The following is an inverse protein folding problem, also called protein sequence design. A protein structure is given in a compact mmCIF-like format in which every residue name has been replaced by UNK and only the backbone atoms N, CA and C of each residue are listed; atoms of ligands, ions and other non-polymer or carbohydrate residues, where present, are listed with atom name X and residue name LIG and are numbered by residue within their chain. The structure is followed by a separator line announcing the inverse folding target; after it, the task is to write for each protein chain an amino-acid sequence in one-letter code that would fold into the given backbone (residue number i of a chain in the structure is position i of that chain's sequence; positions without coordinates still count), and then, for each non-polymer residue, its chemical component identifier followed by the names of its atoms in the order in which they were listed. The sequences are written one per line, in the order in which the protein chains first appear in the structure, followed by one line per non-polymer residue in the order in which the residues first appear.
data_IF_208137213256
#
_entry.id   IF_208137213256
#
_cell.length_a   1.000
_cell.length_b   1.000
_cell.length_c   1.000
_cell.angle_alpha   90.00
_cell.angle_beta   90.00
_cell.angle_gamma   90.00
#
_symmetry.space_group_name_H-M   'P 1'
#
loop_
_entity.id
_entity.type
_entity.pdbx_description
1 polymer ?
#
# COMPACT_ATOMS: atom_id res chain seq x y z
N UNK A 1 -3.71 -49.55 -11.33
CA UNK A 1 -3.92 -47.90 -10.84
C UNK A 1 -2.39 -47.32 -10.49
N UNK A 2 -1.34 -47.22 -11.03
CA UNK A 2 -0.30 -46.60 -11.05
C UNK A 2 -0.39 -45.20 -11.72
N UNK A 3 -0.33 -45.73 -12.88
CA UNK A 3 -0.40 -45.13 -14.16
C UNK A 3 -0.57 -43.28 -14.33
N UNK A 4 -1.67 -42.90 -12.85
CA UNK A 4 -2.21 -42.23 -12.52
C UNK A 4 -1.71 -41.02 -12.15
N UNK A 5 0.06 -41.43 -11.20
CA UNK A 5 0.57 -40.52 -10.10
C UNK A 5 1.93 -40.97 -11.58
N UNK A 6 2.43 -41.51 -12.22
CA UNK A 6 3.09 -40.92 -13.03
C UNK A 6 2.89 -40.24 -13.87
N UNK A 7 1.73 -39.73 -14.60
CA UNK A 7 1.40 -39.03 -15.34
C UNK A 7 0.91 -37.64 -14.89
N UNK A 8 1.03 -37.84 -13.35
CA UNK A 8 0.73 -36.72 -13.29
C UNK A 8 2.50 -35.80 -12.66
N UNK A 9 3.15 -36.88 -11.90
CA UNK A 9 5.22 -35.94 -12.20
C UNK A 9 5.46 -35.46 -13.38
N UNK A 10 4.97 -36.25 -14.84
CA UNK A 10 5.38 -35.98 -15.85
C UNK A 10 4.59 -34.49 -16.58
N UNK A 11 3.60 -34.35 -16.15
CA UNK A 11 2.91 -33.36 -16.35
C UNK A 11 3.07 -32.19 -15.62
N UNK A 12 3.89 -32.18 -13.78
CA UNK A 12 4.72 -31.27 -13.37
C UNK A 12 6.01 -30.84 -13.76
N UNK A 13 6.66 -32.07 -14.45
CA UNK A 13 8.00 -31.71 -14.89
C UNK A 13 7.93 -31.10 -16.33
N UNK A 14 7.24 -30.76 -17.12
CA UNK A 14 6.57 -30.50 -18.47
C UNK A 14 6.14 -29.03 -18.61
N UNK A 15 6.03 -28.42 -17.17
CA UNK A 15 6.22 -26.85 -17.27
C UNK A 15 5.07 -25.98 -17.66
N UNK A 16 3.90 -27.03 -16.75
CA UNK A 16 2.61 -25.81 -16.70
C UNK A 16 3.19 -25.03 -15.66
N UNK A 17 3.55 -23.40 -16.47
CA UNK A 17 3.48 -22.27 -15.56
C UNK A 17 2.08 -22.61 -15.00
N UNK A 18 1.97 -23.17 -13.76
CA UNK A 18 0.45 -22.51 -12.84
C UNK A 18 1.72 -21.80 -12.23
N UNK A 19 0.74 -20.66 -12.34
CA UNK A 19 1.14 -19.50 -11.21
C UNK A 19 0.30 -20.35 -9.61
N UNK A 20 1.12 -21.04 -8.88
CA UNK A 20 1.12 -21.66 -8.09
C UNK A 20 0.71 -20.05 -6.96
N UNK A 21 0.04 -20.03 -6.95
CA UNK A 21 -0.52 -18.80 -5.60
C UNK A 21 0.18 -19.48 -4.48
N UNK A 22 1.13 -18.83 -4.25
CA UNK A 22 2.18 -19.29 -2.64
C UNK A 22 0.84 -19.20 -1.87
N UNK A 23 0.62 -20.15 -1.52
CA UNK A 23 -0.16 -20.46 -0.13
C UNK A 23 0.29 -19.70 0.92
N UNK A 24 -1.00 -18.95 1.46
CA UNK A 24 -0.30 -18.00 2.27
C UNK A 24 0.42 -18.70 3.55
N UNK A 25 1.86 -18.53 3.90
CA UNK A 25 2.34 -19.38 4.50
C UNK A 25 1.75 -18.65 6.21
N UNK A 26 1.18 -19.11 6.97
CA UNK A 26 0.53 -19.10 8.09
C UNK A 26 1.91 -19.30 9.30
N UNK A 27 2.56 -18.28 9.02
CA UNK A 27 4.30 -18.24 9.85
C UNK A 27 3.46 -16.92 10.79
N UNK A 28 3.05 -17.54 12.13
CA UNK A 28 2.86 -16.66 13.28
C UNK A 28 4.02 -14.99 13.65
N UNK A 29 3.38 -14.29 13.38
CA UNK A 29 3.63 -13.13 13.46
C UNK A 29 5.51 -12.76 14.36
N UNK A 30 5.36 -13.10 15.47
CA UNK A 30 6.97 -13.49 16.09
C UNK A 30 8.23 -14.44 15.24
N UNK A 31 7.87 -15.22 14.43
CA UNK A 31 8.79 -16.25 13.40
C UNK A 31 8.98 -15.08 12.36
N UNK A 32 8.07 -14.53 12.15
CA UNK A 32 8.35 -13.61 10.64
C UNK A 32 8.97 -12.68 11.44
N UNK A 33 9.09 -12.08 12.04
CA UNK A 33 9.32 -10.98 12.57
C UNK A 33 11.12 -11.06 12.91
N UNK A 34 11.02 -12.90 13.44
CA UNK A 34 13.00 -13.15 13.68
C UNK A 34 13.23 -13.20 11.90
N UNK A 35 12.50 -14.07 11.14
CA UNK A 35 13.07 -14.83 9.99
C UNK A 35 13.43 -12.73 9.10
N UNK A 36 12.81 -11.56 9.50
CA UNK A 36 13.20 -10.70 8.99
C UNK A 36 14.37 -10.31 9.43
N UNK A 37 14.92 -9.92 10.18
CA UNK A 37 16.12 -10.05 11.47
C UNK A 37 17.05 -10.85 10.99
N UNK A 38 16.91 -11.84 10.63
CA UNK A 38 17.77 -12.82 10.56
C UNK A 38 18.36 -12.69 8.84
N UNK A 39 17.20 -12.11 7.52
CA UNK A 39 17.62 -12.15 6.27
C UNK A 39 18.46 -10.81 6.57
N UNK A 40 18.81 -9.68 7.33
CA UNK A 40 19.40 -8.35 7.35
C UNK A 40 18.54 -6.99 6.52
N UNK A 41 19.42 -6.06 6.45
CA UNK A 41 18.44 -4.73 5.53
C UNK A 41 18.36 -4.56 4.78
N UNK A 42 18.26 -5.59 3.88
CA UNK A 42 18.43 -5.55 2.52
C UNK A 42 16.73 -6.19 2.35
N UNK A 43 15.97 -6.99 2.88
CA UNK A 43 15.04 -7.58 3.26
C UNK A 43 13.59 -6.83 2.72
N UNK A 44 13.48 -6.88 1.24
CA UNK A 44 12.20 -6.16 0.98
C UNK A 44 11.01 -7.08 1.28
N UNK A 45 11.30 -7.96 1.61
CA UNK A 45 9.81 -8.62 1.92
C UNK A 45 8.34 -8.44 2.72
N UNK A 46 8.94 -6.91 3.26
CA UNK A 46 7.68 -6.26 3.92
C UNK A 46 7.25 -5.36 2.65
N UNK A 47 8.29 -5.27 1.38
CA UNK A 47 7.25 -4.23 0.53
C UNK A 47 6.32 -5.02 -0.56
N UNK A 48 6.59 -6.14 -0.60
CA UNK A 48 6.15 -7.41 -0.99
C UNK A 48 4.75 -7.51 -0.27
N UNK A 49 4.58 -7.84 0.66
CA UNK A 49 3.61 -8.00 1.85
C UNK A 49 2.72 -7.00 1.65
N UNK A 50 3.49 -5.77 2.16
CA UNK A 50 2.25 -4.46 2.07
C UNK A 50 1.74 -3.96 0.77
N UNK A 51 2.37 -4.31 -0.56
CA UNK A 51 1.35 -4.57 -1.57
C UNK A 51 0.55 -5.38 -1.81
N UNK A 52 1.00 -6.35 -1.34
CA UNK A 52 -0.22 -7.69 -1.52
C UNK A 52 -1.29 -7.47 -0.80
N UNK A 53 -1.14 -7.07 0.34
CA UNK A 53 -2.11 -6.29 1.23
C UNK A 53 -2.76 -4.56 0.79
N UNK A 54 -2.26 -4.27 0.30
CA UNK A 54 -2.97 -3.00 -0.62
C UNK A 54 -3.95 -3.63 -2.10
N UNK A 55 -3.03 -4.59 -2.50
CA UNK A 55 -3.85 -5.03 -3.51
C UNK A 55 -5.39 -5.82 -2.90
N UNK A 56 -5.03 -6.74 -2.42
CA UNK A 56 -6.59 -7.52 -1.26
C UNK A 56 -7.24 -6.26 -0.92
N UNK A 57 -7.04 -5.58 -0.31
CA UNK A 57 -7.87 -4.19 0.20
C UNK A 57 -8.62 -3.90 -0.96
N UNK A 58 -7.64 -3.04 -2.12
CA UNK A 58 -7.84 -2.44 -3.13
C UNK A 58 -9.22 -2.96 -4.08
N UNK A 59 -9.13 -4.58 -4.23
CA UNK A 59 -9.91 -5.21 -4.64
C UNK A 59 -10.93 -5.39 -3.90
N UNK A 60 -11.14 -5.45 -2.50
CA UNK A 60 -12.26 -6.06 -1.66
C UNK A 60 -12.93 -4.44 -2.13
N UNK A 61 -12.40 -3.40 -1.94
CA UNK A 61 -12.95 -1.75 -2.14
C UNK A 61 -13.52 -1.37 -3.27
N UNK A 62 -12.85 -2.46 -4.37
CA UNK A 62 -13.64 -2.41 -5.52
C UNK A 62 -15.26 -3.18 -5.43
N UNK A 63 -15.20 -4.25 -5.36
CA UNK A 63 -15.93 -4.89 -4.97
C UNK A 63 -17.41 -4.39 -4.46
N UNK A 64 -16.77 -4.24 -3.36
CA UNK A 64 -18.13 -3.37 -2.43
C UNK A 64 -18.85 -2.05 -3.38
N UNK A 65 -17.94 -1.13 -3.86
CA UNK A 65 -18.53 0.11 -4.47
C UNK A 65 -18.85 -0.40 -5.78
N UNK A 66 -18.85 -1.82 -6.38
CA UNK A 66 -19.41 -2.20 -7.47
C UNK A 66 -20.85 -3.11 -7.47
N UNK A 67 -21.03 -3.39 -5.97
CA UNK A 67 -22.03 -3.77 -5.29
C UNK A 67 -23.03 -2.65 -5.24
N UNK A 68 -22.66 -1.55 -4.64
CA UNK A 68 -23.51 -0.20 -4.11
C UNK A 68 -23.88 0.19 -5.37
N UNK A 69 -22.78 0.27 -6.31
CA UNK A 69 -23.31 1.17 -7.72
C UNK A 69 -24.46 0.29 -8.60
N UNK A 70 -24.27 -1.14 -8.43
CA UNK A 70 -25.58 -2.05 -9.02
C UNK A 70 -26.96 -1.69 -8.00
N UNK A 71 -26.61 -1.89 -7.05
CA UNK A 71 -27.98 -1.55 -6.00
C UNK A 71 -28.52 -0.77 -6.75
N UNK A 72 -28.00 1.06 -6.61
CA UNK A 72 -28.43 2.20 -6.99
C UNK A 72 -28.49 2.11 -8.51
N UNK A 73 -28.16 1.98 -9.70
CA UNK A 73 -28.37 2.02 -10.67
C UNK A 73 -28.64 0.89 -11.46
N UNK A 74 -28.98 -0.11 -11.08
CA UNK A 74 -29.49 -1.48 -11.56
C UNK A 74 -28.53 -2.00 -12.79
N UNK A 75 -27.40 -1.44 -12.49
CA UNK A 75 -26.08 -1.34 -13.40
C UNK A 75 -25.88 -3.03 -13.36
N UNK A 76 -25.50 -3.66 -15.05
CA UNK A 76 -24.52 -4.84 -14.53
C UNK A 76 -23.37 -5.02 -13.96
N UNK A 77 -23.09 -5.85 -12.96
CA UNK A 77 -21.95 -6.15 -11.77
C UNK A 77 -20.74 -5.67 -13.09
N UNK A 78 -20.62 -6.53 -13.84
CA UNK A 78 -19.20 -5.99 -14.62
C UNK A 78 -18.80 -4.08 -15.35
N UNK A 79 -20.40 -3.72 -15.40
CA UNK A 79 -20.20 -2.22 -15.77
C UNK A 79 -19.73 -1.49 -14.50
N UNK A 80 -21.01 -2.04 -13.22
CA UNK A 80 -20.56 -0.99 -11.77
C UNK A 80 -18.95 -1.44 -11.65
N UNK A 81 -17.83 -2.68 -11.88
CA UNK A 81 -17.22 -2.69 -11.33
C UNK A 81 -15.84 -2.06 -12.68
N UNK A 82 -16.28 -2.20 -13.64
CA UNK A 82 -15.44 -1.36 -14.27
C UNK A 82 -15.20 0.49 -13.67
N UNK A 83 -16.52 0.66 -13.51
CA UNK A 83 -16.20 2.24 -13.11
C UNK A 83 -16.28 2.67 -11.50
N UNK A 84 -16.33 1.08 -10.38
CA UNK A 84 -15.74 1.53 -9.35
C UNK A 84 -14.12 1.79 -9.35
N UNK A 85 -13.57 0.70 -10.23
CA UNK A 85 -12.06 0.98 -10.39
C UNK A 85 -11.76 2.18 -11.06
N UNK A 86 -12.66 2.86 -12.08
CA UNK A 86 -12.46 4.32 -12.32
C UNK A 86 -12.09 4.84 -11.11
N UNK A 87 -13.46 5.27 -10.32
CA UNK A 87 -13.67 6.38 -9.10
C UNK A 87 -12.38 6.18 -8.28
N UNK A 88 -12.38 4.84 -7.45
CA UNK A 88 -11.68 4.72 -6.72
C UNK A 88 -9.56 4.91 -6.79
N UNK A 89 -9.27 4.71 -8.35
CA UNK A 89 -8.11 5.24 -9.15
C UNK A 89 -8.66 7.06 -8.84
N UNK A 90 -9.32 7.70 -9.27
CA UNK A 90 -9.34 9.37 -9.50
C UNK A 90 -9.50 10.16 -7.69
N UNK A 91 -9.73 8.95 -6.71
CA UNK A 91 -9.98 9.42 -5.41
C UNK A 91 -8.71 9.15 -4.88
N UNK A 92 -7.80 7.95 -5.44
CA UNK A 92 -7.00 8.16 -5.17
C UNK A 92 -5.87 8.89 -5.36
N UNK A 93 -5.72 9.66 -6.45
CA UNK A 93 -4.82 10.32 -7.54
C UNK A 93 -5.24 11.87 -6.99
N UNK A 94 -6.57 12.10 -6.30
CA UNK A 94 -6.66 13.11 -5.36
C UNK A 94 -5.75 13.10 -4.07
N UNK A 95 -6.30 12.01 -3.63
CA UNK A 95 -5.84 12.04 -2.09
C UNK A 95 -4.32 11.83 -2.18
N UNK A 96 -3.70 11.23 -3.24
CA UNK A 96 -2.10 11.27 -3.07
C UNK A 96 -1.35 13.25 -3.42
N UNK A 97 -2.08 13.80 -4.32
CA UNK A 97 -1.87 14.94 -4.59
C UNK A 97 -1.94 16.22 -3.49
N UNK A 98 -3.34 15.89 -3.07
CA UNK A 98 -3.19 16.63 -1.57
C UNK A 98 -2.35 16.70 -0.49
N UNK A 99 -1.88 15.17 -0.08
CA UNK A 99 -1.16 14.64 1.01
C UNK A 99 0.51 15.29 0.71
N UNK A 100 0.94 15.27 -1.43
CA UNK A 100 2.07 15.83 -1.44
C UNK A 100 1.82 17.05 -1.16
N UNK A 101 1.27 17.91 -1.73
CA UNK A 101 0.89 19.52 -1.33
C UNK A 101 0.95 20.06 -0.21
N UNK A 102 0.59 18.74 0.76
CA UNK A 102 0.70 19.25 2.06
C UNK A 102 1.71 19.08 2.95
N UNK A 103 2.73 17.68 2.17
CA UNK A 103 3.73 17.40 2.91
C UNK A 103 5.14 18.77 2.16
N UNK A 104 4.82 18.96 1.05
CA UNK A 104 5.65 20.01 0.59
C UNK A 104 5.45 21.64 1.09
N UNK A 105 4.15 22.05 1.75
CA UNK A 105 3.73 22.92 2.67
C UNK A 105 4.55 22.95 3.81
N UNK A 106 4.40 21.63 4.72
CA UNK A 106 4.88 21.17 5.66
C UNK A 106 6.25 21.48 5.82
N UNK A 107 7.04 21.09 4.31
CA UNK A 107 8.44 21.39 4.40
C UNK A 107 8.87 22.34 4.30
N UNK A 108 8.46 23.11 3.19
CA UNK A 108 8.60 24.90 3.09
C UNK A 108 8.05 25.69 4.86
N UNK A 109 7.35 25.36 5.47
CA UNK A 109 7.31 26.21 6.65
C UNK A 109 8.53 25.60 7.78
N UNK A 110 9.09 24.62 7.65
CA UNK A 110 9.87 24.02 8.01
C UNK A 110 11.10 24.87 8.22
N UNK A 111 11.47 24.58 6.90
CA UNK A 111 12.92 25.17 5.78
C UNK A 111 12.81 26.90 6.50
N UNK A 112 11.24 27.05 6.55
CA UNK A 112 11.29 29.22 6.27
C UNK A 112 11.56 29.35 7.99
N UNK A 113 11.20 28.31 8.90
CA UNK A 113 11.03 28.56 10.43
C UNK A 113 12.88 28.11 10.61
N UNK A 114 13.62 27.83 10.05
CA UNK A 114 15.16 27.25 10.15
C UNK A 114 15.83 28.06 9.87
N UNK A 115 15.56 29.41 8.68
CA UNK A 115 15.97 30.30 8.20
C UNK A 115 15.69 31.55 9.01
N UNK A 116 14.22 31.69 9.43
CA UNK A 116 14.71 32.64 10.44
C UNK A 116 15.06 32.50 11.69
N UNK A 117 15.07 31.43 12.17
CA UNK A 117 15.80 30.97 13.38
C UNK A 117 17.44 30.92 12.98
N UNK A 118 17.98 31.24 11.81
CA UNK A 118 19.38 31.32 11.45
C UNK A 118 20.13 32.78 11.29
N UNK A 119 18.52 33.51 10.49
CA UNK A 119 19.06 34.68 10.56
C UNK A 119 18.37 35.79 11.68
N UNK A 120 17.81 35.81 12.78
CA UNK A 120 17.50 35.85 13.51
C UNK A 120 18.24 36.70 14.83
N UNK A 121 18.29 37.58 15.91
CA UNK A 121 19.24 38.21 16.07
C UNK A 121 18.87 37.31 17.85
N UNK A 122 19.66 37.28 18.66
CA UNK A 122 19.41 36.59 19.87
C UNK A 122 18.14 36.79 20.83
N UNK A 123 17.89 38.17 21.02
CA UNK A 123 16.99 38.89 21.76
C UNK A 123 15.79 38.42 20.62
N UNK A 124 15.38 38.42 20.08
CA UNK A 124 14.00 38.33 18.77
C UNK A 124 13.76 36.54 19.40
N UNK A 125 15.05 35.64 18.94
CA UNK A 125 15.22 34.16 19.14
C UNK A 125 14.05 34.09 20.70
N UNK A 126 14.73 34.70 21.68
CA UNK A 126 13.98 34.52 22.54
C UNK A 126 12.36 35.25 23.14
N UNK A 127 12.41 36.17 22.06
CA UNK A 127 10.98 36.75 22.33
C UNK A 127 9.89 35.57 21.64
N UNK A 128 10.28 34.78 20.75
CA UNK A 128 9.21 34.21 19.76
C UNK A 128 8.85 32.74 21.01
N UNK A 129 10.10 32.12 21.37
CA UNK A 129 10.15 31.18 22.51
C UNK A 129 8.83 31.36 23.79
N UNK A 130 9.52 32.60 23.96
CA UNK A 130 8.30 33.34 25.55
C UNK A 130 6.77 33.63 24.66
N UNK A 131 6.57 33.62 23.80
CA UNK A 131 5.13 33.80 23.17
C UNK A 131 4.39 32.56 22.74
N UNK A 132 5.45 31.32 22.77
CA UNK A 132 4.87 30.11 22.18
C UNK A 132 4.41 29.11 23.95
N UNK A 133 4.10 29.78 24.46
CA UNK A 133 3.96 28.97 25.98
C UNK A 133 2.53 29.76 26.24
#
# INVERSE_FOLDING_TARGET
MADDMATRLMAKMRGSAQREEPEPVTTDPTTLALLRQARGETDYSYVHEANSKGQAEFRAAVQKRARELQGQHGLSYAFAEARALKELREEQRVTNERDRRRASYDQMVKSNRAEMEANSTTALRQRIKGSAA
#
